data_IF_654568217490
#
_entry.id   IF_654568217490
#
_cell.length_a   1.000
_cell.length_b   1.000
_cell.length_c   1.000
_cell.angle_alpha   90.00
_cell.angle_beta   90.00
_cell.angle_gamma   90.00
#
_symmetry.space_group_name_H-M   'P 1'
#
loop_
_entity.id
_entity.type
_entity.pdbx_description
1 polymer ?
#
# COMPACT_ATOMS: atom_id res chain seq x y z
N UNK A 1 8.81 14.61 -13.84
CA UNK A 1 7.74 15.66 -14.01
C UNK A 1 6.55 14.70 -13.28
N UNK A 2 6.15 15.44 -12.59
CA UNK A 2 4.58 14.71 -11.60
C UNK A 2 3.51 15.70 -12.39
N UNK A 3 2.59 14.84 -12.44
CA UNK A 3 0.75 15.00 -12.84
C UNK A 3 0.14 14.68 -11.60
N UNK A 4 -0.37 15.18 -10.63
CA UNK A 4 -1.12 14.89 -9.49
C UNK A 4 -3.28 14.76 -9.57
N UNK A 5 -3.21 14.09 -9.22
CA UNK A 5 -5.05 14.14 -9.20
C UNK A 5 -5.59 13.77 -7.86
N UNK A 6 -6.71 13.79 -7.44
CA UNK A 6 -7.08 13.87 -6.58
C UNK A 6 -7.02 11.91 -5.60
N UNK A 7 -6.82 11.18 -6.58
CA UNK A 7 -7.00 9.86 -6.41
C UNK A 7 -5.46 8.92 -7.00
N UNK A 8 -4.65 10.18 -7.76
CA UNK A 8 -2.98 9.36 -8.32
C UNK A 8 -2.47 10.16 -9.11
N UNK A 9 -1.13 9.75 -9.42
CA UNK A 9 0.06 10.58 -9.77
C UNK A 9 0.16 10.10 -11.55
N UNK A 10 0.91 10.85 -11.88
CA UNK A 10 1.26 10.23 -13.07
C UNK A 10 2.96 10.38 -13.07
N UNK A 11 3.72 10.01 -13.01
CA UNK A 11 5.38 10.05 -12.88
C UNK A 11 5.81 9.50 -14.43
N UNK A 12 6.40 10.68 -14.88
CA UNK A 12 7.47 11.16 -15.96
C UNK A 12 8.82 11.17 -16.03
N UNK A 13 9.20 9.79 -16.34
CA UNK A 13 10.97 9.91 -16.66
C UNK A 13 11.76 10.32 -17.85
N UNK A 14 12.50 11.34 -18.03
CA UNK A 14 12.97 12.03 -19.46
C UNK A 14 14.41 10.77 -19.50
N UNK A 15 14.66 10.15 -18.67
CA UNK A 15 16.10 9.16 -18.92
C UNK A 15 16.02 8.33 -17.38
N UNK A 16 15.41 6.98 -17.78
CA UNK A 16 15.44 5.87 -16.74
C UNK A 16 15.47 3.84 -17.98
N UNK A 17 16.25 3.89 -17.55
CA UNK A 17 16.01 2.32 -17.39
C UNK A 17 14.75 1.94 -16.73
N UNK A 18 14.55 0.78 -17.36
CA UNK A 18 13.23 0.11 -17.05
C UNK A 18 13.64 -0.73 -15.62
N UNK A 19 13.98 -0.29 -14.46
CA UNK A 19 13.86 -0.70 -12.89
C UNK A 19 12.60 -1.59 -13.11
N UNK A 20 13.08 -3.13 -11.92
CA UNK A 20 11.95 -3.70 -12.50
C UNK A 20 10.59 -3.15 -11.48
N UNK A 21 9.54 -2.49 -12.40
CA UNK A 21 8.46 -2.30 -12.01
C UNK A 21 7.22 -2.73 -13.36
N UNK A 22 6.08 -3.00 -12.18
CA UNK A 22 5.57 -3.53 -13.06
C UNK A 22 4.49 -2.56 -12.15
N UNK A 23 2.66 -3.40 -13.00
CA UNK A 23 1.52 -3.05 -12.84
C UNK A 23 1.34 -3.82 -11.68
N UNK A 24 0.22 -3.91 -10.58
CA UNK A 24 0.34 -4.58 -9.08
C UNK A 24 1.31 -4.05 -8.40
N UNK A 25 2.79 -3.67 -8.90
CA UNK A 25 3.58 -2.90 -7.61
C UNK A 25 3.06 -1.86 -6.35
N UNK A 26 3.27 -1.82 -5.36
CA UNK A 26 3.39 -0.77 -4.58
C UNK A 26 4.51 -0.21 -4.13
N UNK A 27 4.24 1.31 -4.56
CA UNK A 27 5.85 2.46 -4.60
C UNK A 27 5.46 3.27 -3.71
N UNK A 28 6.53 3.66 -2.88
CA UNK A 28 6.45 4.97 -2.15
C UNK A 28 6.95 6.09 -2.82
N UNK A 29 6.31 7.29 -3.02
CA UNK A 29 6.39 8.39 -3.86
C UNK A 29 6.34 9.22 -2.44
N UNK A 30 7.28 10.01 -2.54
CA UNK A 30 7.82 11.32 -2.09
C UNK A 30 7.96 12.95 -2.38
N UNK A 31 6.57 13.12 -2.94
CA UNK A 31 6.92 14.59 -3.42
C UNK A 31 8.12 15.61 -3.13
N UNK A 32 8.88 16.27 -3.99
CA UNK A 32 10.04 17.04 -3.36
C UNK A 32 9.32 18.50 -2.46
N UNK A 33 8.30 18.82 -2.88
CA UNK A 33 7.18 19.93 -1.92
C UNK A 33 6.74 19.58 -0.76
N UNK A 34 6.96 18.26 -0.22
CA UNK A 34 6.23 17.62 0.76
C UNK A 34 6.93 16.66 1.09
N UNK A 35 7.31 16.66 2.44
CA UNK A 35 8.46 15.42 3.24
C UNK A 35 6.97 13.98 3.31
N UNK A 36 6.22 14.32 2.92
CA UNK A 36 5.02 12.80 3.46
C UNK A 36 5.15 12.20 2.31
N UNK A 37 5.47 10.86 2.40
CA UNK A 37 5.49 9.81 1.38
C UNK A 37 4.00 9.00 1.29
N UNK A 38 3.51 9.12 0.35
CA UNK A 38 2.76 8.38 -0.22
C UNK A 38 2.69 6.79 -0.59
N UNK A 39 2.17 5.94 0.06
CA UNK A 39 1.96 4.61 -0.88
C UNK A 39 0.65 5.03 -1.82
N UNK A 40 1.65 4.26 -3.06
CA UNK A 40 0.73 4.49 -4.39
C UNK A 40 0.87 2.88 -5.13
N UNK A 41 -0.28 2.32 -5.97
CA UNK A 41 -0.42 1.32 -6.95
C UNK A 41 -0.07 1.65 -7.87
N UNK A 42 0.86 1.02 -8.62
CA UNK A 42 1.05 1.23 -9.95
C UNK A 42 0.30 0.22 -10.89
N UNK A 43 -0.65 1.12 -11.41
CA UNK A 43 -1.66 0.84 -12.66
C UNK A 43 -1.06 0.52 -13.65
N UNK A 44 -0.25 1.50 -14.13
CA UNK A 44 0.26 1.34 -15.75
C UNK A 44 1.50 1.76 -15.76
N UNK A 45 2.43 1.14 -17.02
CA UNK A 45 3.79 1.53 -17.39
C UNK A 45 3.90 1.75 -18.67
N UNK A 46 3.94 2.75 -19.04
CA UNK A 46 4.17 3.25 -20.89
C UNK A 46 5.77 3.52 -21.38
N UNK A 47 6.28 2.82 -22.06
CA UNK A 47 7.96 3.00 -22.22
C UNK A 47 7.37 3.10 -23.73
N UNK A 48 8.38 4.18 -23.94
CA UNK A 48 9.15 4.39 -25.62
C UNK A 48 10.60 5.12 -25.24
N UNK A 49 10.96 4.57 -26.34
CA UNK A 49 12.32 4.88 -26.92
C UNK A 49 13.50 5.74 -25.83
N UNK A 50 12.48 7.13 -25.54
CA UNK A 50 12.66 8.27 -25.04
C UNK A 50 12.30 8.44 -23.51
N UNK A 51 11.28 7.94 -23.28
CA UNK A 51 9.81 8.07 -21.91
C UNK A 51 9.70 6.74 -21.70
N UNK A 52 9.34 6.89 -19.77
CA UNK A 52 8.96 5.98 -18.84
C UNK A 52 7.90 7.20 -18.35
N UNK A 53 6.70 6.34 -18.45
CA UNK A 53 5.35 6.89 -18.06
C UNK A 53 4.75 5.55 -16.76
N UNK A 54 4.65 5.88 -15.98
CA UNK A 54 3.99 5.53 -14.79
C UNK A 54 2.75 5.99 -14.15
N UNK A 55 1.68 5.17 -14.46
CA UNK A 55 0.29 5.64 -13.84
C UNK A 55 0.21 5.03 -12.35
N UNK A 56 0.25 5.92 -11.16
CA UNK A 56 0.04 5.50 -9.87
C UNK A 56 -1.62 5.75 -9.61
N UNK A 57 -2.36 5.16 -8.46
CA UNK A 57 -2.87 5.43 -7.79
C UNK A 57 -2.78 5.33 -6.57
N UNK A 58 -3.49 6.25 -5.52
CA UNK A 58 -3.37 6.76 -4.34
C UNK A 58 -3.35 5.77 -3.18
N UNK A 59 -3.05 4.87 -2.67
CA UNK A 59 -3.86 4.43 -2.03
C UNK A 59 -3.92 4.31 0.22
N UNK A 60 -2.35 5.06 -0.08
CA UNK A 60 -2.64 6.01 1.55
C UNK A 60 -1.59 7.47 1.62
N UNK A 61 -1.87 8.05 1.85
CA UNK A 61 -0.93 9.21 2.25
C UNK A 61 -0.30 9.32 3.62
N UNK A 62 -0.90 8.24 4.39
CA UNK A 62 -0.14 7.85 6.09
C UNK A 62 0.25 6.48 6.52
N UNK A 63 0.82 6.07 6.33
CA UNK A 63 1.30 4.40 6.70
C UNK A 63 2.30 4.63 8.16
N UNK A 64 2.68 3.48 8.89
CA UNK A 64 3.40 2.94 9.25
C UNK A 64 3.38 1.68 9.87
N UNK A 65 4.97 1.66 10.09
CA UNK A 65 5.73 0.00 9.94
C UNK A 65 5.18 -0.56 11.57
N UNK A 66 4.53 -1.21 11.64
CA UNK A 66 3.49 -2.31 12.73
C UNK A 66 4.35 -3.43 12.88
N UNK A 67 3.91 -4.02 14.30
CA UNK A 67 3.74 -5.54 14.35
C UNK A 67 2.07 -5.93 14.32
N UNK A 68 1.99 -6.94 13.85
CA UNK A 68 1.09 -7.58 13.46
C UNK A 68 0.96 -9.24 14.61
N UNK A 69 -0.10 -9.30 15.30
CA UNK A 69 -0.18 -10.59 16.12
C UNK A 69 -1.58 -10.97 15.98
N UNK A 70 -1.60 -12.47 15.65
CA UNK A 70 -2.89 -12.76 15.23
C UNK A 70 -3.01 -14.26 15.86
N UNK A 71 -4.15 -14.88 16.17
CA UNK A 71 -3.73 -16.20 16.75
C UNK A 71 -3.24 -17.45 15.57
N UNK A 72 -2.34 -18.22 16.53
CA UNK A 72 -1.57 -19.17 15.70
C UNK A 72 -0.96 -18.68 14.65
N UNK A 73 -0.18 -17.66 14.30
CA UNK A 73 0.77 -17.31 13.70
C UNK A 73 1.73 -15.90 14.17
N UNK A 74 3.15 -16.18 14.12
CA UNK A 74 4.12 -15.54 14.78
C UNK A 74 3.61 -13.95 14.61
N UNK A 75 4.06 -13.63 15.75
CA UNK A 75 4.34 -11.61 15.02
C UNK A 75 4.73 -11.16 14.05
N UNK A 76 4.58 -10.78 13.52
CA UNK A 76 5.28 -10.46 11.87
C UNK A 76 5.01 -8.66 11.69
N UNK A 77 5.98 -7.99 11.22
CA UNK A 77 6.12 -6.90 10.97
C UNK A 77 5.52 -6.38 9.93
N UNK A 78 4.99 -5.73 9.53
CA UNK A 78 4.01 -5.17 8.38
C UNK A 78 3.85 -3.62 8.33
N UNK A 79 3.15 -3.43 6.91
CA UNK A 79 2.74 -1.54 6.54
C UNK A 79 1.72 -1.11 6.68
N UNK A 80 1.06 -0.56 7.64
CA UNK A 80 -0.16 -0.52 7.89
C UNK A 80 -0.58 1.12 7.56
N UNK A 81 -1.87 0.67 6.71
CA UNK A 81 -2.40 2.05 6.16
C UNK A 81 -3.40 2.29 6.64
N UNK A 82 -3.32 4.05 7.52
CA UNK A 82 -3.84 4.25 8.50
C UNK A 82 -5.55 5.00 7.88
N UNK A 83 -5.45 5.01 6.14
CA UNK A 83 -6.67 5.51 5.88
C UNK A 83 -6.51 5.18 3.97
N UNK A 84 -7.68 4.40 3.44
CA UNK A 84 -7.76 4.57 2.01
C UNK A 84 -8.29 5.04 1.49
N UNK A 85 -8.24 6.23 0.80
CA UNK A 85 -9.57 7.36 0.69
C UNK A 85 -10.02 7.10 -0.63
N UNK A 86 -9.85 6.10 -1.68
CA UNK A 86 -10.22 5.40 -2.89
C UNK A 86 -11.47 4.45 -2.25
N UNK A 87 -11.28 4.13 -1.28
CA UNK A 87 -11.53 2.99 -0.84
C UNK A 87 -12.52 3.85 0.75
N UNK A 88 -13.95 4.41 0.71
CA UNK A 88 -14.26 4.58 1.79
C UNK A 88 -13.33 4.63 3.18
N UNK A 89 -12.24 5.13 3.28
CA UNK A 89 -11.12 5.18 4.01
C UNK A 89 -11.28 4.36 5.14
N UNK A 90 -10.82 2.54 4.41
CA UNK A 90 -10.84 1.58 5.32
C UNK A 90 -9.07 1.78 5.91
N UNK A 91 -8.78 1.04 6.79
CA UNK A 91 -7.47 0.78 6.61
C UNK A 91 -7.00 0.07 5.83
N UNK A 92 -5.60 -0.24 5.46
CA UNK A 92 -5.23 -0.82 4.63
C UNK A 92 -3.87 -1.84 5.30
N UNK A 93 -3.40 -2.92 5.07
CA UNK A 93 -2.10 -4.22 5.70
C UNK A 93 -1.31 -4.66 4.43
N UNK A 94 -0.09 -3.88 4.13
CA UNK A 94 0.87 -5.00 3.04
C UNK A 94 1.59 -5.81 3.78
N UNK A 95 1.82 -7.14 3.78
CA UNK A 95 2.04 -7.96 4.76
C UNK A 95 3.06 -8.89 3.85
N UNK A 96 3.95 -9.78 3.84
CA UNK A 96 4.12 -10.96 3.51
C UNK A 96 3.27 -11.88 2.52
N UNK A 97 3.45 -12.59 1.59
CA UNK A 97 2.68 -13.12 0.76
C UNK A 97 2.36 -14.59 2.03
N UNK A 98 0.93 -14.95 1.71
CA UNK A 98 0.35 -15.92 2.69
C UNK A 98 0.93 -15.80 3.73
N UNK A 99 0.99 -14.54 4.45
CA UNK A 99 0.97 -14.07 5.76
C UNK A 99 -0.47 -14.39 6.69
N UNK A 100 -0.95 -13.59 6.33
CA UNK A 100 -2.62 -13.88 6.58
C UNK A 100 -3.83 -14.16 5.73
N UNK A 101 -5.06 -14.70 6.26
CA UNK A 101 -6.26 -14.99 5.35
C UNK A 101 -7.17 -14.05 5.40
N UNK A 102 -7.92 -14.12 4.71
CA UNK A 102 -9.26 -13.03 4.67
C UNK A 102 -10.06 -13.71 5.74
N UNK A 103 -10.47 -12.93 6.35
CA UNK A 103 -11.23 -13.39 7.59
C UNK A 103 -10.79 -13.28 8.70
N UNK A 104 -9.46 -13.55 8.99
CA UNK A 104 -8.84 -13.61 10.29
C UNK A 104 -8.82 -12.17 11.05
N UNK A 105 -8.57 -12.57 12.36
CA UNK A 105 -8.49 -11.41 13.33
C UNK A 105 -7.08 -11.39 13.77
N UNK A 106 -6.79 -9.99 13.76
CA UNK A 106 -6.03 -9.60 14.08
C UNK A 106 -5.84 -7.99 14.83
N UNK A 107 -4.08 -7.88 15.79
CA UNK A 107 -3.91 -6.91 16.69
C UNK A 107 -2.89 -6.29 15.91
N UNK A 108 -3.10 -4.79 15.34
CA UNK A 108 -2.49 -4.16 15.20
C UNK A 108 -1.58 -2.99 16.36
N UNK A 109 -0.06 -3.68 16.49
CA UNK A 109 0.55 -2.71 17.21
C UNK A 109 1.03 -1.58 17.15
N UNK A 110 0.68 -0.35 17.24
CA UNK A 110 0.86 1.02 16.54
C UNK A 110 1.59 1.58 17.70
N UNK A 111 2.52 2.84 17.86
CA UNK A 111 2.91 2.99 19.05
C UNK A 111 1.57 4.46 19.67
N UNK A 112 1.93 3.31 21.09
CA UNK A 112 1.05 3.73 22.15
C UNK A 112 -0.59 3.13 22.11
N UNK A 113 -0.95 2.50 21.32
CA UNK A 113 -2.46 1.67 21.21
C UNK A 113 -2.06 0.24 20.19
N UNK A 114 -2.89 -0.42 20.40
CA UNK A 114 -3.21 -1.52 19.80
C UNK A 114 -4.90 -1.52 18.91
N UNK A 115 -4.64 -1.99 17.61
CA UNK A 115 -6.28 -1.65 17.09
C UNK A 115 -6.64 -3.27 16.95
N UNK A 116 -7.77 -3.75 17.47
CA UNK A 116 -8.57 -5.00 17.10
C UNK A 116 -9.16 -4.96 15.68
N UNK A 117 -8.56 -5.50 14.00
CA UNK A 117 -8.84 -5.79 12.86
C UNK A 117 -9.56 -7.16 12.20
N UNK A 118 -10.11 -7.06 11.18
CA UNK A 118 -9.91 -7.74 10.29
C UNK A 118 -9.33 -8.06 9.19
N UNK A 119 -8.89 -8.80 8.64
CA UNK A 119 -8.22 -9.05 7.14
C UNK A 119 -9.36 -9.38 6.37
N UNK A 120 -9.98 -8.35 5.99
CA UNK A 120 -10.93 -8.12 4.48
C UNK A 120 -10.29 -8.31 2.98
N UNK A 121 -11.31 -7.25 2.58
CA UNK A 121 -11.10 -7.51 0.86
C UNK A 121 -9.33 -7.76 0.55
N UNK A 122 -8.43 -8.85 -0.31
CA UNK A 122 -7.07 -8.79 -0.78
C UNK A 122 -7.54 -8.16 -1.81
N UNK A 123 -6.49 -6.62 -1.76
CA UNK A 123 -7.04 -5.48 -2.82
C UNK A 123 -6.03 -5.87 -3.99
N UNK A 124 -4.81 -6.31 -3.53
CA UNK A 124 -3.36 -6.60 -4.49
C UNK A 124 -2.74 -7.95 -3.87
N UNK A 125 -2.21 -8.77 -4.99
CA UNK A 125 -1.16 -10.00 -4.41
C UNK A 125 -0.25 -9.39 -5.42
N UNK A 126 0.99 -10.30 -5.25
CA UNK A 126 2.11 -10.49 -5.99
C UNK A 126 2.86 -11.33 -5.44
N UNK A 127 3.91 -12.04 -6.10
CA UNK A 127 5.15 -12.75 -5.49
C UNK A 127 6.11 -12.11 -4.43
N UNK A 128 5.58 -10.92 -4.04
CA UNK A 128 6.21 -9.71 -2.81
C UNK A 128 5.74 -9.47 -2.03
N UNK A 129 4.78 -9.36 -2.05
CA UNK A 129 3.70 -8.83 -1.24
C UNK A 129 2.24 -9.69 -1.52
N UNK A 130 1.08 -9.12 0.24
CA UNK A 130 -0.29 -9.18 -0.19
C UNK A 130 -0.60 -7.86 0.20
N UNK A 131 -1.68 -6.99 -0.30
CA UNK A 131 -2.31 -5.87 0.32
C UNK A 131 -3.75 -6.46 0.62
N UNK A 132 -3.88 -5.98 1.85
CA UNK A 132 -5.47 -6.02 2.14
C UNK A 132 -6.32 -4.76 2.60
N UNK A 133 -7.40 -4.70 2.06
CA UNK A 133 -8.16 -4.00 3.03
C UNK A 133 -8.85 -4.59 4.69
N UNK A 134 -8.47 -3.55 5.45
CA UNK A 134 -9.00 -4.35 7.23
C UNK A 134 -10.19 -3.39 7.31
N UNK A 135 -11.43 -4.48 7.58
CA UNK A 135 -12.52 -4.29 8.50
C UNK A 135 -12.39 -4.02 9.79
N UNK A 136 -13.12 -2.75 10.44
CA UNK A 136 -13.55 -2.99 11.91
C UNK A 136 -14.65 -3.92 12.12
N UNK A 137 -13.91 -4.54 13.28
CA UNK A 137 -14.44 -5.29 14.05
C UNK A 137 -15.64 -4.17 15.05
N UNK A 138 -16.85 -5.14 14.49
CA UNK A 138 -17.49 -4.10 15.50
C UNK A 138 -17.79 -4.22 16.93
N UNK A 139 -18.02 -3.39 17.68
CA UNK A 139 -17.93 -2.88 19.39
C UNK A 139 -18.95 -4.14 20.05
#
# INVERSE_FOLDING_TARGET
MIDESPDGFLLRFIKGEKRNLGAGDLVALQPRESSKIHVCLVRRISSSQIRLEVGLQLMSPQVSVVDIVAEETPDQRAVFLHNLPAYGKFSGLITAPGAYRTGQKVMVKLPGRSLHRQIGTCMEANEGLEFFALDRLPD
#
